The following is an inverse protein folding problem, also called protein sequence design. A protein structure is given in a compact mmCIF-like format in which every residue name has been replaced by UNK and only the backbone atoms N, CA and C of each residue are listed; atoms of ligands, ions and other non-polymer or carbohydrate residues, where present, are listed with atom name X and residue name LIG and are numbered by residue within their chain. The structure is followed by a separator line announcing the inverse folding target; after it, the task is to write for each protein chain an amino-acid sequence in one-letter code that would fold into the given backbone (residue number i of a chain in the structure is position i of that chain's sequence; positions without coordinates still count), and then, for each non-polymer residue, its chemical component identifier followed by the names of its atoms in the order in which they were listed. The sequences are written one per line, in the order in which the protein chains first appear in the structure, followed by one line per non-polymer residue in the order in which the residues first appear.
data_IF_995417660170
#
_entry.id   IF_995417660170
#
_cell.length_a   1.000
_cell.length_b   1.000
_cell.length_c   1.000
_cell.angle_alpha   90.00
_cell.angle_beta   90.00
_cell.angle_gamma   90.00
#
_symmetry.space_group_name_H-M   'P 1'
#
loop_
_entity.id
_entity.type
_entity.pdbx_description
1 polymer ?
#
# COMPACT_ATOMS: atom_id res chain seq x y z
N UNK A 1 11.83 9.94 -14.31
CA UNK A 1 11.17 9.96 -13.01
C UNK A 1 11.98 9.30 -12.16
N UNK A 2 12.79 8.07 -12.46
CA UNK A 2 13.48 7.37 -11.83
C UNK A 2 15.13 7.55 -10.93
N UNK A 3 15.99 8.27 -12.05
CA UNK A 3 16.65 9.18 -11.95
C UNK A 3 16.91 10.27 -11.13
N UNK A 4 16.00 11.21 -10.62
CA UNK A 4 15.91 12.05 -9.71
C UNK A 4 16.23 11.46 -8.13
N UNK A 5 14.95 10.44 -7.87
CA UNK A 5 15.10 9.81 -6.71
C UNK A 5 16.29 9.29 -6.04
N UNK A 6 17.10 8.90 -7.14
CA UNK A 6 18.65 8.83 -6.54
C UNK A 6 19.42 10.49 -6.34
N UNK A 7 19.31 11.05 -7.10
CA UNK A 7 19.79 12.35 -7.29
C UNK A 7 19.77 12.74 -5.79
N UNK A 8 18.47 13.00 -5.29
CA UNK A 8 18.72 13.48 -3.64
C UNK A 8 19.53 12.68 -2.11
N UNK A 9 19.80 11.64 -2.80
CA UNK A 9 20.18 10.91 -1.60
C UNK A 9 21.35 10.81 -1.73
N UNK A 10 22.31 10.81 -3.40
CA UNK A 10 23.80 10.74 -3.68
C UNK A 10 24.16 12.40 -3.57
N UNK A 11 23.37 13.09 -3.98
CA UNK A 11 23.83 14.55 -4.75
C UNK A 11 23.33 15.74 -4.24
N UNK A 12 22.17 15.50 -4.00
CA UNK A 12 21.15 16.69 -3.95
C UNK A 12 21.24 17.75 -2.79
N UNK A 13 21.58 17.18 -1.87
CA UNK A 13 22.25 17.83 -0.73
C UNK A 13 22.55 17.07 0.83
N UNK A 14 23.93 17.68 1.18
CA UNK A 14 24.59 16.84 2.31
C UNK A 14 23.98 17.02 3.36
N UNK A 15 22.90 17.40 3.77
CA UNK A 15 21.83 17.05 4.49
C UNK A 15 21.40 15.58 4.36
N UNK A 16 21.28 15.01 3.51
CA UNK A 16 20.73 13.78 3.58
C UNK A 16 21.70 12.41 3.18
N UNK A 17 22.63 13.01 3.29
CA UNK A 17 24.25 11.71 3.62
C UNK A 17 24.20 10.96 4.82
N UNK A 18 23.66 11.61 6.01
CA UNK A 18 23.80 10.88 6.74
C UNK A 18 22.42 9.86 6.89
N UNK A 19 21.57 9.98 6.69
CA UNK A 19 20.54 8.89 6.47
C UNK A 19 21.05 7.76 5.41
N UNK A 20 21.48 8.32 4.28
CA UNK A 20 22.07 7.40 3.41
C UNK A 20 22.98 6.65 3.55
N UNK A 21 24.01 6.77 4.97
CA UNK A 21 25.02 6.19 5.41
C UNK A 21 24.56 5.65 6.49
N UNK A 22 23.04 6.00 6.93
CA UNK A 22 22.93 4.80 8.53
C UNK A 22 22.23 3.39 8.08
N UNK A 23 21.55 3.96 6.30
CA UNK A 23 20.96 3.09 5.59
C UNK A 23 21.73 1.53 5.30
N UNK A 24 23.08 2.32 5.11
CA UNK A 24 24.05 1.56 4.04
C UNK A 24 24.90 0.33 6.02
N UNK A 25 24.90 1.33 7.06
CA UNK A 25 25.15 0.86 8.10
C UNK A 25 24.20 0.02 8.66
N UNK A 26 23.15 0.01 8.45
CA UNK A 26 22.04 -0.95 9.24
C UNK A 26 21.92 -2.37 7.90
N UNK A 27 22.18 -1.94 6.63
CA UNK A 27 21.87 -3.18 5.90
C UNK A 27 23.19 -4.21 5.96
N UNK A 28 24.59 -3.21 6.00
CA UNK A 28 25.46 -4.12 5.92
C UNK A 28 25.67 -5.27 7.39
N UNK A 29 25.11 -5.29 8.57
CA UNK A 29 24.81 -5.81 9.24
C UNK A 29 23.78 -6.83 9.44
N UNK A 30 23.05 -6.90 8.23
CA UNK A 30 22.15 -7.70 7.16
C UNK A 30 22.49 -8.54 6.75
N UNK A 31 23.42 -8.07 5.74
CA UNK A 31 24.29 -9.31 4.78
C UNK A 31 24.94 -10.22 5.30
N UNK A 32 25.13 -11.03 6.61
CA UNK A 32 25.56 -11.70 6.95
C UNK A 32 24.16 -12.65 7.67
N UNK A 33 22.96 -12.52 8.30
CA UNK A 33 21.88 -12.86 8.29
C UNK A 33 20.90 -13.87 7.35
N UNK A 34 21.41 -15.16 7.38
CA UNK A 34 20.90 -16.09 6.40
C UNK A 34 19.60 -16.25 6.85
N UNK A 35 18.76 -16.24 5.98
CA UNK A 35 16.85 -16.53 5.91
C UNK A 35 15.87 -15.14 7.01
N UNK A 36 16.69 -14.11 6.92
CA UNK A 36 15.65 -13.28 7.38
C UNK A 36 15.44 -12.10 6.77
N UNK A 37 13.51 -11.76 6.45
CA UNK A 37 13.30 -10.56 5.57
C UNK A 37 14.14 -9.08 6.11
N UNK A 38 14.60 -8.50 5.61
CA UNK A 38 14.95 -7.40 6.10
C UNK A 38 13.84 -6.20 6.03
N UNK A 39 13.35 -5.56 7.68
CA UNK A 39 11.91 -4.78 7.34
C UNK A 39 13.08 -3.53 8.11
N UNK A 40 12.83 -2.28 6.96
CA UNK A 40 13.04 -0.93 6.99
C UNK A 40 11.61 -0.54 7.68
N UNK A 41 11.56 -0.15 8.49
CA UNK A 41 10.62 1.17 9.36
C UNK A 41 10.81 2.68 8.99
N UNK A 42 10.42 3.02 8.59
CA UNK A 42 10.13 4.55 8.57
C UNK A 42 9.57 5.24 9.38
N UNK A 43 9.91 5.99 9.87
CA UNK A 43 9.37 6.81 11.48
C UNK A 43 8.65 7.81 10.65
N UNK A 44 7.76 8.66 10.44
CA UNK A 44 7.23 9.85 10.28
C UNK A 44 6.31 10.22 11.20
N UNK A 45 6.38 11.94 11.51
CA UNK A 45 5.29 12.75 12.31
C UNK A 45 4.61 12.82 11.65
N UNK A 46 2.75 12.88 11.52
CA UNK A 46 1.66 12.95 10.62
C UNK A 46 1.43 14.07 9.82
N UNK A 47 2.50 14.97 9.99
CA UNK A 47 2.05 16.17 9.30
C UNK A 47 3.04 15.62 8.11
N UNK A 48 4.06 14.87 8.37
CA UNK A 48 5.16 14.96 7.20
C UNK A 48 4.58 13.57 6.38
N UNK A 49 3.61 12.50 6.98
CA UNK A 49 3.54 11.18 6.80
C UNK A 49 3.10 10.93 5.31
N UNK A 50 1.72 11.96 4.52
CA UNK A 50 1.36 11.71 3.61
C UNK A 50 2.17 12.58 2.57
N UNK A 51 3.33 13.28 2.57
CA UNK A 51 4.38 13.91 2.01
C UNK A 51 5.46 12.49 1.60
N UNK A 52 6.08 11.81 2.58
CA UNK A 52 6.98 11.45 2.65
C UNK A 52 6.68 9.82 1.96
N UNK A 53 5.19 9.69 2.59
CA UNK A 53 4.70 7.99 2.15
C UNK A 53 4.38 8.33 0.70
N UNK A 54 4.34 9.09 0.03
CA UNK A 54 4.47 9.20 -1.56
C UNK A 54 6.13 8.73 -2.52
N UNK A 55 6.54 9.24 -1.76
CA UNK A 55 7.86 8.69 -1.87
C UNK A 55 8.53 7.01 -2.25
N UNK A 56 8.56 6.95 -3.66
CA UNK A 56 9.13 5.43 -3.83
C UNK A 56 10.29 4.79 -3.61
N UNK A 57 10.42 4.62 -2.06
CA UNK A 57 11.57 4.13 -1.52
C UNK A 57 12.33 2.79 -1.96
N UNK A 58 11.08 2.18 -2.18
CA UNK A 58 11.69 0.54 -2.73
C UNK A 58 12.50 0.90 -3.69
N UNK A 59 12.36 1.92 -5.11
CA UNK A 59 12.75 2.28 -5.80
C UNK A 59 14.25 3.01 -6.13
N UNK A 60 14.82 3.28 -4.84
CA UNK A 60 16.15 3.62 -4.48
C UNK A 60 17.23 2.52 -4.88
N UNK A 61 18.25 3.25 -5.86
CA UNK A 61 19.18 2.00 -6.11
C UNK A 61 20.16 1.67 -4.89
N UNK A 62 20.35 2.15 -3.77
CA UNK A 62 20.88 1.70 -2.12
C UNK A 62 20.09 0.17 -2.19
N UNK A 63 18.69 0.44 -2.09
CA UNK A 63 17.44 -0.79 -1.22
C UNK A 63 17.21 -1.67 -2.84
N UNK A 64 17.34 -1.37 -3.83
CA UNK A 64 17.29 -2.19 -4.85
C UNK A 64 18.20 -3.28 -5.65
N UNK A 65 19.52 -2.59 -5.44
CA UNK A 65 20.32 -3.32 -5.76
C UNK A 65 21.80 -3.59 -4.36
N UNK A 66 21.20 -3.02 -3.42
CA UNK A 66 22.35 -3.67 -2.40
C UNK A 66 21.69 -4.68 -1.26
N UNK A 67 19.78 -4.17 -1.13
CA UNK A 67 19.24 -4.96 0.04
C UNK A 67 17.67 -5.22 -0.74
N UNK A 68 18.00 -5.97 -2.05
CA UNK A 68 16.84 -6.34 -2.60
C UNK A 68 15.24 -7.10 -1.79
N UNK A 69 16.32 -7.52 -0.68
CA UNK A 69 15.03 -8.52 -0.01
C UNK A 69 14.51 -7.75 1.04
N UNK A 70 14.90 -6.24 1.40
CA UNK A 70 14.28 -5.52 2.21
C UNK A 70 12.92 -4.89 1.89
N UNK A 71 12.22 -5.21 2.94
CA UNK A 71 10.68 -4.42 2.61
C UNK A 71 10.97 -3.12 3.85
N UNK A 72 10.00 -2.02 2.93
CA UNK A 72 10.15 -0.88 3.59
C UNK A 72 8.38 -0.63 3.99
N UNK A 73 8.63 -0.15 5.38
CA UNK A 73 6.58 -0.07 5.63
C UNK A 73 7.44 1.45 6.55
N UNK A 74 5.98 2.07 6.45
CA UNK A 74 5.83 3.54 6.62
C UNK A 74 5.03 3.67 8.51
N UNK A 75 5.66 3.94 9.14
CA UNK A 75 4.97 4.42 10.79
C UNK A 75 4.46 5.77 11.12
N UNK A 76 3.28 5.70 11.39
CA UNK A 76 3.50 7.15 11.85
C UNK A 76 3.77 7.11 13.46
N UNK A 77 4.79 7.93 13.82
CA UNK A 77 5.22 7.97 14.98
C UNK A 77 4.36 9.17 15.58
N UNK A 78 3.87 8.88 17.07
CA UNK A 78 3.22 9.97 17.63
C UNK A 78 1.76 9.53 18.29
N UNK A 79 1.30 8.63 17.53
CA UNK A 79 0.00 7.78 18.06
C UNK A 79 0.72 6.86 19.04
N UNK A 80 0.89 6.96 20.23
CA UNK A 80 0.29 5.85 21.50
C UNK A 80 -0.44 4.98 21.14
N UNK A 81 0.17 3.89 20.66
CA UNK A 81 -0.12 2.48 19.82
C UNK A 81 -1.82 2.66 20.12
N UNK A 82 -2.62 2.73 19.13
CA UNK A 82 -3.84 2.31 18.93
C UNK A 82 -4.21 0.88 19.19
N UNK A 83 -4.23 0.82 20.59
CA UNK A 83 -4.25 -1.05 21.15
C UNK A 83 -5.34 -1.01 20.06
N UNK A 84 -4.13 -2.29 19.49
CA UNK A 84 -4.21 -3.18 18.62
C UNK A 84 -5.41 -3.80 18.95
N UNK A 85 -6.82 -3.77 18.67
CA UNK A 85 -7.92 -4.33 19.23
C UNK A 85 -7.94 -6.02 18.88
N UNK A 86 -7.68 -6.45 19.82
CA UNK A 86 -7.85 -7.73 19.42
C UNK A 86 -8.82 -8.19 18.61
N UNK A 87 -8.46 -8.88 17.03
CA UNK A 87 -9.89 -8.62 15.85
C UNK A 87 -10.56 -9.57 16.47
N UNK A 88 -11.45 -8.78 16.66
CA UNK A 88 -12.93 -9.38 16.98
C UNK A 88 -13.04 -10.48 16.38
N UNK A 89 -13.32 -11.78 17.09
CA UNK A 89 -13.91 -12.85 16.17
C UNK A 89 -15.20 -12.35 15.66
N UNK A 90 -15.61 -11.48 14.67
CA UNK A 90 -16.45 -11.40 13.80
C UNK A 90 -17.00 -12.58 13.14
N UNK A 91 -18.31 -12.66 13.15
CA UNK A 91 -19.07 -14.18 13.18
C UNK A 91 -19.03 -14.38 11.88
N UNK A 92 -19.17 -12.96 10.57
CA UNK A 92 -18.87 -12.77 9.45
C UNK A 92 -17.92 -12.17 8.99
N UNK A 93 -16.86 -12.33 7.94
CA UNK A 93 -16.29 -11.51 7.26
C UNK A 93 -16.92 -10.38 6.18
N UNK A 94 -16.65 -9.24 6.26
CA UNK A 94 -17.65 -8.36 5.25
C UNK A 94 -16.70 -7.93 4.08
N UNK A 95 -16.47 -8.52 3.27
CA UNK A 95 -15.62 -7.89 2.36
C UNK A 95 -16.59 -7.23 0.86
N UNK A 96 -16.04 -6.00 0.45
CA UNK A 96 -16.24 -5.18 -0.12
C UNK A 96 -15.76 -5.09 -1.76
N UNK A 97 -16.06 -5.90 -2.76
CA UNK A 97 -15.69 -6.38 -4.40
C UNK A 97 -15.95 -5.24 -4.97
N UNK A 98 -15.03 -3.94 -5.54
CA UNK A 98 -15.19 -3.11 -6.68
C UNK A 98 -15.03 -3.67 -7.83
N UNK A 99 -15.42 -3.54 -8.40
CA UNK A 99 -15.05 -3.72 -10.38
C UNK A 99 -15.07 -2.65 -11.03
N UNK A 100 -14.13 -1.93 -11.58
CA UNK A 100 -14.27 -0.53 -12.29
C UNK A 100 -14.08 -0.99 -13.64
N UNK A 101 -13.88 -0.27 -14.44
CA UNK A 101 -13.82 -0.71 -16.03
C UNK A 101 -12.95 -1.80 -16.57
N UNK A 102 -13.61 -2.65 -17.36
CA UNK A 102 -12.82 -3.99 -17.28
C UNK A 102 -12.58 -4.33 -18.84
N UNK A 103 -12.58 -2.96 -19.86
CA UNK A 103 -12.85 -3.01 -21.59
C UNK A 103 -11.44 -3.90 -21.93
N UNK A 104 -10.55 -4.74 -21.49
CA UNK A 104 -9.73 -5.37 -21.54
C UNK A 104 -9.35 -6.40 -20.42
N UNK A 105 -9.63 -6.54 -19.32
CA UNK A 105 -9.40 -7.22 -18.47
C UNK A 105 -10.84 -8.39 -17.85
N UNK A 106 -10.45 -9.45 -17.28
CA UNK A 106 -11.37 -10.54 -17.15
C UNK A 106 -11.95 -10.48 -16.23
N UNK A 107 -12.93 -9.63 -15.62
CA UNK A 107 -12.69 -9.06 -14.31
C UNK A 107 -14.01 -10.64 -13.32
N UNK A 108 -14.56 -11.27 -14.54
CA UNK A 108 -15.42 -11.93 -14.22
C UNK A 108 -14.89 -13.26 -13.25
N UNK A 109 -13.57 -13.80 -13.66
CA UNK A 109 -13.07 -14.44 -12.79
C UNK A 109 -12.82 -13.81 -11.20
N UNK A 110 -12.32 -12.72 -11.03
CA UNK A 110 -11.93 -12.13 -9.95
C UNK A 110 -13.39 -12.29 -8.65
N UNK A 111 -14.48 -12.19 -9.15
CA UNK A 111 -16.06 -12.30 -8.78
C UNK A 111 -16.35 -13.13 -8.48
N UNK A 112 -15.81 -14.13 -9.62
CA UNK A 112 -16.01 -15.85 -8.85
C UNK A 112 -14.90 -16.37 -7.62
N UNK A 113 -14.01 -15.82 -7.78
CA UNK A 113 -13.20 -16.51 -6.11
C UNK A 113 -13.39 -15.76 -4.99
N UNK A 114 -13.50 -14.55 -5.24
CA UNK A 114 -14.25 -13.72 -4.25
C UNK A 114 -15.53 -14.36 -3.87
N UNK A 115 -16.25 -13.99 -4.67
CA UNK A 115 -17.71 -14.60 -4.05
C UNK A 115 -17.53 -16.19 -3.41
N UNK A 116 -16.96 -16.88 -4.07
CA UNK A 116 -16.63 -18.53 -3.41
C UNK A 116 -15.93 -18.36 -1.89
N UNK A 117 -15.98 -17.24 -1.68
CA UNK A 117 -15.25 -17.11 0.06
C UNK A 117 -16.93 -17.04 0.49
N UNK A 118 -18.35 -16.56 0.28
CA UNK A 118 -19.46 -16.83 1.06
C UNK A 118 -19.48 -17.90 1.97
N UNK A 119 -19.21 -19.51 0.93
CA UNK A 119 -19.25 -20.82 0.96
C UNK A 119 -18.16 -20.90 2.12
N UNK A 120 -17.32 -19.85 2.67
CA UNK A 120 -16.63 -20.06 3.96
C UNK A 120 -16.85 -19.36 5.10
N UNK A 121 -18.17 -18.74 5.21
CA UNK A 121 -19.15 -18.11 5.65
C UNK A 121 -18.37 -16.13 5.64
N UNK A 122 -17.74 -16.08 4.33
CA UNK A 122 -18.29 -14.21 4.19
C UNK A 122 -19.35 -13.45 3.89
N UNK A 123 -19.77 -12.49 4.35
CA UNK A 123 -20.57 -11.49 3.14
C UNK A 123 -19.57 -10.65 2.30
N UNK A 124 -19.73 -11.24 0.81
CA UNK A 124 -19.56 -10.28 0.01
C UNK A 124 -20.08 -8.95 -0.81
N UNK A 125 -20.33 -8.07 -1.06
CA UNK A 125 -21.03 -6.93 -1.55
C UNK A 125 -20.51 -6.81 -2.65
N UNK A 126 -20.41 -6.80 -3.88
CA UNK A 126 -19.98 -6.35 -5.36
C UNK A 126 -20.87 -5.34 -6.20
N UNK A 127 -19.55 -4.15 -5.79
CA UNK A 127 -20.41 -2.92 -6.91
C UNK A 127 -19.40 -2.94 -8.55
N UNK A 128 -20.16 -3.15 -9.33
CA UNK A 128 -20.03 -3.09 -10.66
C UNK A 128 -19.82 -1.39 -11.44
N UNK A 129 -18.80 -1.09 -11.78
CA UNK A 129 -18.58 0.10 -12.60
C UNK A 129 -19.31 1.11 -11.69
N UNK A 130 -18.99 1.66 -9.80
CA UNK A 130 -19.90 2.09 -9.36
C UNK A 130 -19.77 3.85 -9.55
N UNK A 131 -20.45 4.47 -9.56
CA UNK A 131 -20.19 5.79 -9.30
C UNK A 131 -19.38 6.41 -8.16
N UNK A 132 -19.24 7.65 -8.45
CA UNK A 132 -18.02 7.88 -6.41
C UNK A 132 -18.99 8.12 -5.82
N UNK A 133 -20.13 8.01 -5.70
CA UNK A 133 -21.09 8.68 -4.58
C UNK A 133 -21.42 7.01 -4.10
N UNK A 134 -21.90 6.16 -4.90
CA UNK A 134 -21.77 4.92 -5.13
C UNK A 134 -20.87 3.98 -4.07
N UNK A 135 -19.59 4.15 -4.53
CA UNK A 135 -18.53 4.06 -4.46
C UNK A 135 -18.34 4.58 -2.48
N UNK A 136 -18.77 5.62 -2.30
CA UNK A 136 -18.54 6.45 -1.30
C UNK A 136 -19.26 5.86 -0.30
N UNK A 137 -20.88 5.76 -0.57
CA UNK A 137 -21.67 5.36 0.56
C UNK A 137 -21.24 4.12 0.88
N UNK A 138 -21.40 3.04 0.11
CA UNK A 138 -20.72 1.80 0.37
C UNK A 138 -19.30 1.59 0.94
N UNK A 139 -18.18 2.52 1.24
CA UNK A 139 -17.54 2.68 1.86
C UNK A 139 -17.56 3.38 3.61
N UNK A 140 -18.57 3.86 3.56
CA UNK A 140 -18.94 4.18 4.72
C UNK A 140 -20.22 3.36 5.47
N UNK A 141 -20.36 1.96 4.80
CA UNK A 141 -21.63 1.57 5.36
C UNK A 141 -21.24 1.15 6.48
N UNK A 142 -22.22 0.87 7.67
CA UNK A 142 -22.22 0.51 9.17
C UNK A 142 -23.13 -0.92 8.94
N UNK A 143 -22.21 -1.81 9.51
CA UNK A 143 -20.91 -2.31 10.13
C UNK A 143 -20.31 -2.39 8.77
N UNK A 144 -18.96 -1.60 8.91
CA UNK A 144 -17.43 -1.53 8.23
C UNK A 144 -17.18 -2.69 6.93
N UNK A 145 -16.67 -2.61 6.26
CA UNK A 145 -16.31 -3.90 5.26
C UNK A 145 -14.61 -3.96 6.15
N UNK A 146 -14.34 -5.30 6.42
CA UNK A 146 -13.11 -6.04 6.91
C UNK A 146 -11.73 -5.86 6.11
N UNK A 147 -12.23 -6.34 4.74
CA UNK A 147 -11.73 -6.09 3.27
C UNK A 147 -12.26 -5.88 1.78
N UNK A 148 -11.25 -4.56 1.14
CA UNK A 148 -11.95 -3.85 0.61
C UNK A 148 -10.73 -4.55 -1.03
N UNK A 149 -11.36 -5.03 -1.96
CA UNK A 149 -11.32 -5.44 -3.04
C UNK A 149 -11.30 -4.77 -3.92
N UNK A 150 -10.11 -4.22 -5.31
CA UNK A 150 -10.59 -3.71 -6.46
C UNK A 150 -10.13 -4.24 -7.66
N UNK A 151 -10.53 -5.05 -8.69
CA UNK A 151 -10.38 -5.57 -9.90
C UNK A 151 -10.79 -4.40 -11.05
N UNK A 152 -9.79 -3.93 -11.60
CA UNK A 152 -10.51 -2.89 -13.15
C UNK A 152 -9.15 -2.04 -13.56
N UNK A 153 -9.37 -1.21 -14.34
CA UNK A 153 -8.51 -0.33 -14.37
C UNK A 153 -8.30 1.03 -13.80
N UNK A 154 -6.84 0.92 -13.19
CA UNK A 154 -6.54 2.18 -12.56
C UNK A 154 -5.86 3.18 -13.73
N UNK A 155 -6.48 4.40 -13.32
CA UNK A 155 -5.76 5.24 -14.29
C UNK A 155 -4.69 5.96 -13.60
N UNK A 156 -3.44 6.73 -14.10
CA UNK A 156 -2.54 7.57 -13.84
C UNK A 156 -2.97 9.23 -14.34
N UNK A 157 -2.97 10.30 -14.16
CA UNK A 157 -2.84 11.35 -14.69
C UNK A 157 -1.15 11.39 -14.98
N UNK A 158 -0.90 12.06 -15.84
CA UNK A 158 0.71 11.80 -16.54
C UNK A 158 1.07 13.14 -16.00
N UNK A 159 0.53 13.76 -15.33
CA UNK A 159 1.15 15.19 -15.18
C UNK A 159 0.77 15.41 -13.17
N UNK A 160 0.46 14.41 -12.81
CA UNK A 160 0.76 14.46 -10.94
C UNK A 160 0.77 12.84 -10.42
N UNK A 161 1.31 12.47 -9.89
CA UNK A 161 1.57 11.02 -9.10
C UNK A 161 0.36 11.08 -8.14
N UNK A 162 -0.87 11.00 -8.66
CA UNK A 162 -1.99 10.61 -7.94
C UNK A 162 -2.45 9.58 -9.27
N UNK A 163 -2.70 8.21 -8.55
CA UNK A 163 -3.70 7.33 -9.26
C UNK A 163 -5.65 7.11 -8.72
N UNK A 164 -5.91 7.41 -9.63
CA UNK A 164 -7.59 7.38 -9.05
C UNK A 164 -8.03 5.67 -9.91
N UNK A 165 -8.77 5.29 -8.65
CA UNK A 165 -9.94 4.26 -9.36
C UNK A 165 -11.06 4.61 -10.75
N UNK A 166 -10.72 4.24 -11.74
CA UNK A 166 -11.85 4.19 -12.86
C UNK A 166 -12.88 3.48 -12.91
N UNK A 167 -13.97 4.31 -11.84
CA UNK A 167 -15.51 3.91 -11.87
C UNK A 167 -16.15 4.65 -12.74
N UNK A 168 -16.58 3.92 -13.66
CA UNK A 168 -17.59 3.96 -14.82
C UNK A 168 -18.47 5.65 -15.05
#
# INVERSE_FOLDING_TARGET
MIAWVNEWLNFGSSQWQPIRDKLIEVGSRWQGAKKEEMYILLDFPEEKFIQLGRIPWQEWDLLKNYYSDSEIALRLYGKQGQTILPIQKYWKVRILLVVGRSDDIQTENDIKIVKNLEKKGAEVTVLLQPTKEELSEALWQEPGYHIFIFSGHSSCDQQTPISWLESG
#
